data_IF_547249013439
#
_entry.id   IF_547249013439
#
_cell.length_a   1.000
_cell.length_b   1.000
_cell.length_c   1.000
_cell.angle_alpha   90.00
_cell.angle_beta   90.00
_cell.angle_gamma   90.00
#
_symmetry.space_group_name_H-M   'P 1'
#
loop_
_entity.id
_entity.type
_entity.pdbx_description
1 polymer ?
#
# COMPACT_ATOMS: atom_id res chain seq x y z
N UNK A 1 -37.24 -28.88 -50.13
CA UNK A 1 -36.44 -29.27 -48.42
C UNK A 1 -36.41 -28.02 -48.05
N UNK A 2 -37.59 -27.50 -47.39
CA UNK A 2 -37.55 -26.04 -46.59
C UNK A 2 -38.14 -24.52 -47.49
N UNK A 3 -39.35 -24.06 -47.81
CA UNK A 3 -40.22 -23.59 -46.67
C UNK A 3 -39.25 -22.47 -46.57
N UNK A 4 -40.06 -20.90 -46.34
CA UNK A 4 -40.84 -20.27 -46.88
C UNK A 4 -40.56 -18.59 -47.12
N UNK A 5 -41.08 -18.21 -48.53
CA UNK A 5 -42.01 -17.61 -48.50
C UNK A 5 -42.01 -15.78 -47.74
N UNK A 6 -41.87 -14.84 -48.77
CA UNK A 6 -42.97 -14.19 -49.39
C UNK A 6 -43.02 -12.83 -48.28
N UNK A 7 -43.43 -11.43 -48.26
CA UNK A 7 -43.68 -11.10 -49.93
C UNK A 7 -43.86 -9.26 -49.59
N UNK A 8 -43.71 -8.38 -51.06
CA UNK A 8 -44.03 -7.42 -51.00
C UNK A 8 -44.18 -5.78 -50.24
N UNK A 9 -43.63 -5.19 -50.82
CA UNK A 9 -44.07 -3.64 -51.05
C UNK A 9 -44.70 -2.71 -49.91
N UNK A 10 -44.77 -1.29 -49.93
CA UNK A 10 -44.14 -0.19 -51.16
C UNK A 10 -44.81 1.10 -50.64
N UNK A 11 -44.08 1.88 -50.89
CA UNK A 11 -44.61 3.32 -50.62
C UNK A 11 -44.55 4.03 -49.76
N UNK A 12 -45.00 5.22 -49.07
CA UNK A 12 -44.75 6.71 -49.61
C UNK A 12 -44.44 7.20 -48.11
N UNK A 13 -43.99 8.64 -48.47
CA UNK A 13 -43.84 9.65 -47.35
C UNK A 13 -42.72 10.87 -48.10
N UNK A 14 -43.11 12.15 -48.56
CA UNK A 14 -42.68 13.13 -48.99
C UNK A 14 -42.11 14.53 -47.71
N UNK A 15 -40.87 14.43 -47.25
CA UNK A 15 -40.28 15.97 -46.73
C UNK A 15 -40.92 16.99 -45.93
N UNK A 16 -40.28 17.98 -45.77
CA UNK A 16 -38.83 18.55 -45.50
C UNK A 16 -38.71 19.28 -44.26
N UNK A 17 -37.49 19.36 -43.79
CA UNK A 17 -36.68 20.80 -42.92
C UNK A 17 -35.15 20.59 -43.22
N UNK A 18 -34.74 21.75 -44.43
CA UNK A 18 -33.54 21.49 -44.59
C UNK A 18 -32.21 22.43 -43.39
N UNK A 19 -31.53 21.54 -43.26
CA UNK A 19 -30.23 22.01 -42.67
C UNK A 19 -29.30 22.33 -43.85
N UNK A 20 -29.10 23.70 -43.87
CA UNK A 20 -27.97 24.13 -44.24
C UNK A 20 -27.84 25.71 -43.25
N UNK A 21 -26.69 25.60 -42.36
CA UNK A 21 -25.42 25.99 -42.62
C UNK A 21 -24.44 26.14 -41.45
N UNK A 22 -23.42 25.46 -42.31
CA UNK A 22 -21.79 25.09 -42.02
C UNK A 22 -21.17 26.48 -41.92
N UNK A 23 -20.42 26.60 -40.98
CA UNK A 23 -19.35 27.82 -41.45
C UNK A 23 -19.58 29.09 -41.87
N UNK A 24 -18.98 29.76 -40.61
CA UNK A 24 -17.54 30.77 -40.64
C UNK A 24 -17.52 30.65 -39.11
N UNK A 25 -15.76 30.12 -38.56
CA UNK A 25 -15.38 30.80 -37.90
C UNK A 25 -15.02 31.81 -37.10
N UNK A 26 -15.11 31.86 -35.79
CA UNK A 26 -14.35 32.31 -35.10
C UNK A 26 -14.10 31.82 -33.52
N UNK A 27 -12.38 30.73 -32.76
CA UNK A 27 -12.86 30.76 -31.73
C UNK A 27 -12.68 31.07 -30.58
N UNK A 28 -13.84 30.66 -29.87
CA UNK A 28 -14.04 31.58 -28.63
C UNK A 28 -13.29 31.02 -27.11
N UNK A 29 -12.06 31.70 -27.26
CA UNK A 29 -11.34 31.98 -26.17
C UNK A 29 -11.72 32.65 -24.89
N UNK A 30 -13.06 32.05 -24.60
CA UNK A 30 -13.34 32.66 -22.98
C UNK A 30 -13.08 31.50 -21.95
N UNK A 31 -12.55 32.37 -21.39
CA UNK A 31 -11.48 31.62 -19.95
C UNK A 31 -13.04 31.20 -19.16
N UNK A 32 -13.47 29.85 -19.06
CA UNK A 32 -13.67 29.27 -17.56
C UNK A 32 -12.65 28.73 -16.89
N UNK A 33 -12.23 29.73 -16.44
CA UNK A 33 -11.35 29.89 -15.11
C UNK A 33 -12.18 28.91 -13.91
N UNK A 34 -12.53 27.85 -13.73
CA UNK A 34 -12.98 26.59 -12.75
C UNK A 34 -12.01 27.58 -11.37
N UNK A 35 -12.62 28.36 -10.91
CA UNK A 35 -12.10 28.81 -9.60
C UNK A 35 -13.02 27.37 -9.00
N UNK A 36 -12.55 26.69 -8.78
CA UNK A 36 -12.63 25.54 -7.70
C UNK A 36 -12.82 26.44 -6.50
N UNK A 37 -13.45 27.12 -5.62
CA UNK A 37 -13.05 27.38 -4.30
C UNK A 37 -12.59 26.05 -3.77
N UNK A 38 -11.28 26.23 -3.18
CA UNK A 38 -10.71 25.66 -2.46
C UNK A 38 -11.40 25.04 -1.37
N UNK A 39 -12.09 24.31 -0.98
CA UNK A 39 -12.85 24.08 0.18
C UNK A 39 -11.92 24.29 1.17
N UNK A 40 -11.60 24.55 2.57
CA UNK A 40 -10.60 24.54 3.60
C UNK A 40 -10.95 23.44 4.17
N UNK A 41 -9.52 22.99 4.56
CA UNK A 41 -8.98 21.60 4.90
C UNK A 41 -9.89 21.16 5.94
N UNK A 42 -11.23 20.78 6.11
CA UNK A 42 -11.84 20.29 7.69
C UNK A 42 -11.06 19.08 8.21
N UNK A 43 -10.37 19.41 9.29
CA UNK A 43 -9.98 18.58 9.80
C UNK A 43 -10.48 17.72 10.89
N UNK A 44 -10.22 16.41 10.07
CA UNK A 44 -11.32 14.96 10.58
C UNK A 44 -10.57 14.47 12.15
N UNK A 45 -10.89 14.60 13.15
CA UNK A 45 -10.93 13.93 14.32
C UNK A 45 -10.47 12.08 14.29
N UNK A 46 -9.75 12.04 14.29
CA UNK A 46 -9.92 10.23 14.59
C UNK A 46 -8.23 9.82 15.20
N UNK A 47 -9.28 8.95 16.36
CA UNK A 47 -7.77 8.65 17.29
C UNK A 47 -6.83 7.92 16.47
N UNK A 48 -7.22 7.26 15.22
CA UNK A 48 -5.59 6.63 14.55
C UNK A 48 -4.85 7.23 14.36
N UNK A 49 -5.27 8.61 14.04
CA UNK A 49 -4.41 9.90 12.94
C UNK A 49 -3.58 10.07 14.41
N UNK A 50 -4.19 10.71 15.50
CA UNK A 50 -3.60 10.76 16.70
C UNK A 50 -2.79 9.81 17.04
N UNK A 51 -3.08 8.58 17.40
CA UNK A 51 -2.08 7.58 18.53
C UNK A 51 -0.83 7.45 16.70
N UNK A 52 -1.22 7.19 15.80
CA UNK A 52 -0.07 7.47 15.03
C UNK A 52 0.26 9.03 15.26
N UNK A 53 0.33 10.13 14.89
CA UNK A 53 1.17 10.90 15.32
C UNK A 53 1.39 10.89 16.81
N UNK A 54 1.54 10.75 17.91
CA UNK A 54 1.91 10.46 18.95
C UNK A 54 2.78 9.37 18.81
N UNK A 55 2.89 8.25 17.90
CA UNK A 55 4.02 7.24 17.51
C UNK A 55 5.03 7.62 16.80
N UNK A 56 4.67 8.88 16.16
CA UNK A 56 5.41 9.55 15.02
C UNK A 56 6.92 10.77 16.27
N UNK A 57 5.81 11.06 16.48
CA UNK A 57 6.49 12.83 17.53
C UNK A 57 7.95 11.83 18.19
N UNK A 58 7.18 10.97 19.20
CA UNK A 58 8.05 9.72 20.37
C UNK A 58 9.30 9.29 19.34
N UNK A 59 9.21 8.81 18.10
CA UNK A 59 10.34 8.13 17.41
C UNK A 59 10.78 9.18 17.16
N UNK A 60 12.19 8.70 18.20
CA UNK A 60 13.48 9.46 17.97
C UNK A 60 14.39 9.38 16.73
N UNK A 61 14.05 8.28 15.68
CA UNK A 61 15.22 7.82 14.89
C UNK A 61 14.47 8.55 13.45
N UNK A 62 13.95 9.35 13.31
CA UNK A 62 13.33 9.35 11.81
C UNK A 62 14.33 10.36 10.78
N UNK A 63 15.18 11.08 11.89
CA UNK A 63 16.37 11.72 11.57
C UNK A 63 17.29 11.02 10.27
N UNK A 64 17.97 9.29 11.31
CA UNK A 64 18.56 8.31 10.75
C UNK A 64 18.15 7.89 9.53
N UNK A 65 16.53 7.55 9.39
CA UNK A 65 16.08 7.62 7.91
C UNK A 65 16.53 8.59 7.02
N UNK A 66 16.19 9.69 7.19
CA UNK A 66 16.27 10.91 6.76
C UNK A 66 17.55 11.22 6.09
N UNK A 67 18.46 11.25 6.84
CA UNK A 67 19.76 10.91 6.53
C UNK A 67 20.69 10.26 6.73
N UNK A 68 20.80 8.79 6.36
CA UNK A 68 21.30 7.66 6.60
C UNK A 68 22.33 8.01 6.25
N UNK A 69 23.30 8.53 5.17
CA UNK A 69 24.87 8.76 4.99
C UNK A 69 25.59 9.32 6.44
N UNK A 70 24.81 10.46 7.07
CA UNK A 70 25.46 11.43 8.29
C UNK A 70 24.91 10.22 9.41
N UNK A 71 24.56 9.08 9.39
CA UNK A 71 23.81 8.46 10.78
C UNK A 71 24.39 6.98 10.72
N UNK A 72 24.79 6.32 9.61
CA UNK A 72 24.87 5.01 9.66
C UNK A 72 26.61 5.21 8.57
N UNK A 73 27.61 4.57 9.04
CA UNK A 73 28.75 4.18 7.58
C UNK A 73 28.28 3.64 6.50
N UNK A 74 29.43 3.85 5.70
CA UNK A 74 28.87 3.38 4.07
C UNK A 74 29.00 1.85 4.23
N UNK A 75 29.70 1.21 4.96
CA UNK A 75 29.94 -0.27 4.78
C UNK A 75 28.81 -0.80 5.63
N UNK A 76 28.14 -0.41 6.65
CA UNK A 76 26.81 -0.50 7.00
C UNK A 76 25.03 -0.51 6.56
N UNK A 77 25.44 0.59 5.34
CA UNK A 77 23.72 1.36 4.41
C UNK A 77 23.93 0.32 3.53
N UNK A 78 24.28 -0.85 3.14
CA UNK A 78 23.84 -1.38 2.30
C UNK A 78 22.72 -2.71 3.16
N UNK A 79 23.17 -3.43 3.94
CA UNK A 79 22.59 -3.75 4.84
C UNK A 79 20.98 -3.06 5.64
N UNK A 80 21.36 -1.83 5.79
CA UNK A 80 20.15 -1.04 6.53
C UNK A 80 19.13 -0.78 5.36
N UNK A 81 19.87 -0.69 4.14
CA UNK A 81 18.35 -0.59 3.07
C UNK A 81 17.86 -2.03 2.62
N UNK A 82 18.41 -2.26 2.51
CA UNK A 82 17.79 -3.71 2.14
C UNK A 82 17.22 -4.29 3.35
N UNK A 83 17.16 -4.31 4.45
CA UNK A 83 16.16 -4.67 5.95
C UNK A 83 14.96 -3.66 5.81
N UNK A 84 15.23 -2.31 5.78
CA UNK A 84 14.13 -1.60 5.86
C UNK A 84 13.16 -1.60 4.86
N UNK A 85 13.69 -1.85 3.35
CA UNK A 85 12.86 -2.10 2.00
C UNK A 85 12.07 -3.33 2.16
N UNK A 86 12.48 -4.70 2.88
CA UNK A 86 11.81 -5.91 2.69
C UNK A 86 11.28 -5.59 4.13
N UNK A 87 11.21 -5.04 4.98
CA UNK A 87 10.44 -4.37 6.43
C UNK A 87 9.11 -3.44 6.34
N UNK A 88 9.46 -2.22 5.14
CA UNK A 88 8.29 -0.93 4.88
C UNK A 88 7.44 -2.31 4.09
N UNK A 89 7.61 -3.57 3.28
CA UNK A 89 6.88 -4.12 2.12
C UNK A 89 5.88 -5.04 3.09
N UNK A 90 6.78 -5.80 4.09
CA UNK A 90 6.28 -6.60 5.08
C UNK A 90 4.68 -5.78 6.04
N UNK A 91 5.86 -4.89 6.41
CA UNK A 91 4.36 -4.33 7.06
C UNK A 91 3.41 -3.28 6.81
N UNK A 92 3.40 -3.53 5.10
CA UNK A 92 2.36 -2.68 4.32
C UNK A 92 1.11 -4.00 4.50
N UNK A 93 2.08 -4.91 3.96
CA UNK A 93 0.97 -6.43 4.31
C UNK A 93 0.49 -6.44 5.41
N UNK A 94 0.84 -6.62 6.33
CA UNK A 94 0.57 -6.68 7.88
C UNK A 94 -0.69 -5.87 7.57
N UNK A 95 -0.80 -4.43 7.62
CA UNK A 95 -1.40 -3.55 7.66
C UNK A 95 -2.79 -4.12 6.79
N UNK A 96 -2.45 -3.98 5.42
CA UNK A 96 -3.56 -4.62 4.18
C UNK A 96 -4.52 -5.93 4.96
N UNK A 97 -3.83 -6.91 5.46
CA UNK A 97 -4.46 -8.33 6.06
C UNK A 97 -5.27 -8.00 6.94
N UNK A 98 -4.59 -7.10 7.78
CA UNK A 98 -5.67 -6.91 9.41
C UNK A 98 -6.99 -5.81 8.53
N UNK A 99 -7.30 -5.44 7.60
CA UNK A 99 -8.20 -4.72 7.46
C UNK A 99 -9.14 -5.67 6.26
N UNK A 100 -8.64 -6.88 6.17
CA UNK A 100 -9.51 -7.79 5.37
C UNK A 100 -10.70 -7.92 6.64
N UNK A 101 -11.62 -8.83 5.80
CA UNK A 101 -12.91 -9.45 7.11
C UNK A 101 -12.00 -11.16 7.28
N UNK A 102 -11.39 -11.50 6.28
CA UNK A 102 -10.64 -12.80 6.34
C UNK A 102 -10.09 -13.22 5.36
N UNK A 103 -8.91 -13.67 6.04
CA UNK A 103 -7.65 -14.19 4.99
C UNK A 103 -7.66 -15.37 5.61
N UNK A 104 -6.84 -16.07 4.66
CA UNK A 104 -6.37 -17.92 4.56
C UNK A 104 -5.33 -17.70 4.94
N UNK A 105 -5.37 -18.93 6.01
CA UNK A 105 -4.28 -18.97 6.91
C UNK A 105 -2.61 -19.13 6.35
N UNK A 106 -2.91 -19.65 5.34
CA UNK A 106 -1.64 -20.18 4.02
C UNK A 106 -0.94 -18.65 4.04
N UNK A 107 -1.82 -17.41 3.76
CA UNK A 107 -1.14 -16.06 3.59
C UNK A 107 -0.42 -15.71 5.16
N UNK A 108 -0.77 -16.58 5.89
CA UNK A 108 0.03 -15.67 7.19
C UNK A 108 0.91 -16.82 7.57
N UNK A 109 1.15 -17.90 7.09
CA UNK A 109 2.24 -18.44 7.23
C UNK A 109 3.42 -17.76 6.21
N UNK A 110 3.36 -17.79 5.23
CA UNK A 110 4.36 -16.86 4.12
C UNK A 110 4.50 -15.61 4.74
N UNK A 111 3.83 -14.56 5.23
CA UNK A 111 3.96 -13.50 5.92
C UNK A 111 4.81 -14.20 6.80
N UNK A 112 4.59 -15.15 8.20
CA UNK A 112 5.47 -15.38 8.91
C UNK A 112 7.13 -15.52 8.10
N UNK A 113 6.40 -16.69 7.66
CA UNK A 113 8.34 -17.00 6.77
C UNK A 113 9.07 -15.97 6.64
N UNK A 114 8.20 -14.98 5.63
CA UNK A 114 8.89 -13.92 5.27
C UNK A 114 9.53 -13.28 5.68
N UNK A 115 9.24 -12.68 7.38
CA UNK A 115 9.82 -12.31 8.48
C UNK A 115 10.94 -13.59 8.79
N UNK A 116 11.00 -13.99 9.05
CA UNK A 116 11.68 -15.42 9.80
C UNK A 116 13.06 -15.37 8.42
N UNK A 117 12.59 -15.57 6.81
CA UNK A 117 13.74 -15.27 6.04
C UNK A 117 14.50 -14.19 6.28
N UNK A 118 13.66 -12.85 6.35
CA UNK A 118 14.62 -11.73 6.50
C UNK A 118 15.29 -11.52 7.93
N UNK A 119 14.87 -12.03 8.53
CA UNK A 119 15.85 -12.13 10.02
C UNK A 119 16.74 -13.20 9.31
N UNK A 120 16.86 -14.46 8.62
CA UNK A 120 17.58 -15.58 8.31
C UNK A 120 19.07 -15.13 7.41
N UNK A 121 18.37 -13.94 6.77
CA UNK A 121 19.28 -13.45 5.57
C UNK A 121 20.18 -12.77 6.35
N UNK A 122 21.63 -12.47 5.45
CA UNK A 122 22.87 -12.06 5.82
C UNK A 122 22.81 -10.69 6.11
N UNK A 123 22.10 -9.65 5.27
CA UNK A 123 21.90 -8.25 5.75
C UNK A 123 21.44 -8.13 6.95
N UNK A 124 20.10 -9.16 7.61
CA UNK A 124 19.73 -8.93 8.83
C UNK A 124 21.09 -9.21 9.97
N UNK A 125 21.97 -10.08 10.01
CA UNK A 125 22.84 -10.32 10.89
C UNK A 125 24.42 -9.14 10.47
N UNK A 126 24.16 -8.38 9.49
CA UNK A 126 24.96 -6.99 9.57
C UNK A 126 24.53 -6.05 9.96
N UNK A 127 23.45 -5.80 10.32
CA UNK A 127 22.74 -4.50 11.07
C UNK A 127 23.44 -3.88 12.09
N UNK A 128 23.82 -2.68 12.01
CA UNK A 128 24.18 -2.27 13.26
C UNK A 128 23.07 -2.04 14.52
N UNK A 129 24.14 -2.36 15.36
CA UNK A 129 23.45 -1.94 17.23
C UNK A 129 22.82 -1.22 17.36
N UNK A 130 22.72 0.25 16.77
CA UNK A 130 21.85 0.91 16.77
C UNK A 130 20.36 0.84 15.77
N UNK A 131 20.46 -0.37 15.22
CA UNK A 131 19.41 -0.35 14.36
C UNK A 131 17.99 -0.22 14.96
N UNK A 132 17.11 0.66 14.52
CA UNK A 132 15.82 0.97 15.66
C UNK A 132 15.03 0.12 15.60
N UNK A 133 14.62 -1.06 14.28
CA UNK A 133 13.74 -1.78 14.52
C UNK A 133 13.76 -3.58 14.48
N UNK A 134 15.05 -3.59 14.90
CA UNK A 134 15.46 -5.00 15.74
C UNK A 134 14.41 -6.02 16.40
N UNK A 135 14.24 -4.85 17.77
CA UNK A 135 13.37 -5.48 19.02
C UNK A 135 11.21 -5.74 18.60
N UNK A 136 11.29 -4.47 16.88
CA UNK A 136 9.71 -4.62 16.49
C UNK A 136 10.00 -5.70 16.06
N UNK A 137 10.46 -6.16 14.61
CA UNK A 137 10.54 -7.44 14.17
C UNK A 137 10.40 -9.07 14.68
N UNK A 138 11.56 -8.34 15.85
CA UNK A 138 11.03 -9.86 16.70
C UNK A 138 9.90 -10.46 17.51
N UNK A 139 9.35 -9.10 17.64
CA UNK A 139 8.04 -9.02 18.43
C UNK A 139 6.73 -9.28 17.44
N UNK A 140 6.80 -8.99 16.10
CA UNK A 140 6.17 -9.21 14.99
C UNK A 140 6.39 -10.31 14.87
N UNK A 141 7.94 -11.46 14.75
CA UNK A 141 8.16 -12.71 14.32
C UNK A 141 7.07 -13.57 14.99
N UNK A 142 7.07 -13.13 16.89
CA UNK A 142 6.75 -13.88 17.94
C UNK A 142 5.51 -13.81 17.83
N UNK A 143 4.73 -12.73 17.84
CA UNK A 143 2.82 -12.82 17.43
C UNK A 143 2.41 -13.77 16.19
N UNK A 144 3.44 -13.42 14.87
CA UNK A 144 2.88 -14.28 14.12
C UNK A 144 2.97 -15.50 14.19
N UNK A 145 3.95 -16.50 14.93
CA UNK A 145 4.22 -17.52 15.03
C UNK A 145 3.25 -18.56 15.95
N UNK A 146 2.66 -17.82 17.30
CA UNK A 146 1.86 -18.22 18.04
C UNK A 146 0.42 -17.84 17.52
N UNK A 147 0.06 -17.10 16.09
CA UNK A 147 -1.09 -16.98 15.45
C UNK A 147 -0.86 -18.24 14.61
N UNK A 148 0.44 -17.97 13.71
CA UNK A 148 0.41 -19.44 13.09
C UNK A 148 0.22 -20.74 13.57
N UNK A 149 0.18 -21.25 14.94
CA UNK A 149 0.39 -22.42 15.75
C UNK A 149 -0.94 -22.34 16.08
N UNK A 150 -2.09 -21.81 15.97
CA UNK A 150 -3.11 -21.84 16.86
C UNK A 150 -4.37 -21.93 15.67
N UNK A 151 -3.73 -21.82 14.51
CA UNK A 151 -4.92 -21.85 13.14
C UNK A 151 -4.61 -23.05 12.12
N UNK A 152 -5.34 -23.49 12.16
CA UNK A 152 -5.76 -24.98 11.67
C UNK A 152 -5.44 -24.47 9.81
N UNK A 153 -4.74 -25.96 9.38
CA UNK A 153 -3.45 -25.29 8.21
C UNK A 153 -4.53 -25.18 6.70
N UNK A 154 -5.73 -25.94 6.74
CA UNK A 154 -6.78 -25.23 5.76
C UNK A 154 -7.91 -24.70 6.12
N UNK A 155 -8.25 -23.54 6.25
CA UNK A 155 -9.07 -22.54 6.56
C UNK A 155 -8.94 -21.29 6.30
N UNK A 156 -9.55 -20.10 7.01
CA UNK A 156 -9.34 -18.55 7.01
C UNK A 156 -9.44 -18.48 8.09
N UNK A 157 -8.73 -17.08 8.73
CA UNK A 157 -9.10 -16.44 9.90
C UNK A 157 -9.05 -15.24 10.02
N UNK A 158 -9.79 -14.67 11.20
CA UNK A 158 -9.40 -13.03 10.91
C UNK A 158 -8.12 -12.58 12.09
N UNK A 159 -7.68 -11.53 11.13
CA UNK A 159 -6.49 -11.23 11.38
C UNK A 159 -6.74 -9.49 12.13
N UNK A 160 -6.35 -9.58 13.32
CA UNK A 160 -6.80 -7.81 13.60
C UNK A 160 -5.51 -7.53 14.70
N UNK A 161 -5.19 -5.97 14.08
CA UNK A 161 -4.61 -5.31 14.76
C UNK A 161 -5.35 -4.34 16.14
N UNK A 162 -4.89 -4.08 17.14
CA UNK A 162 -5.12 -3.11 17.81
C UNK A 162 -5.47 -1.62 17.77
N UNK A 163 -5.47 -0.73 17.91
CA UNK A 163 -5.54 0.37 17.35
C UNK A 163 -3.79 0.64 17.36
N UNK A 164 -3.75 0.75 18.42
CA UNK A 164 -1.96 0.95 19.36
C UNK A 164 -1.07 0.21 18.15
N UNK A 165 -0.94 -0.75 18.14
CA UNK A 165 -0.15 -1.40 17.16
C UNK A 165 -0.60 -1.37 15.91
N UNK A 166 -1.46 -0.79 15.47
CA UNK A 166 -1.81 -0.70 14.03
C UNK A 166 -1.38 1.07 13.93
N UNK A 167 -1.28 1.72 14.59
CA UNK A 167 -0.32 3.29 14.89
C UNK A 167 0.86 2.97 14.82
N UNK A 168 1.52 2.27 15.50
CA UNK A 168 2.69 1.54 15.71
C UNK A 168 3.51 1.79 14.22
N UNK A 169 3.14 0.40 13.82
CA UNK A 169 3.59 -0.27 12.37
C UNK A 169 3.22 0.87 11.44
N UNK A 170 2.00 1.96 11.30
CA UNK A 170 1.63 2.71 10.52
C UNK A 170 3.22 4.02 10.35
N UNK A 171 3.32 3.93 11.49
CA UNK A 171 4.43 5.37 11.86
C UNK A 171 5.84 4.95 11.45
N UNK A 172 6.27 3.34 11.96
CA UNK A 172 7.57 2.52 11.20
C UNK A 172 7.48 2.65 9.54
N UNK A 173 6.10 2.31 9.45
CA UNK A 173 6.45 2.66 7.06
C UNK A 173 6.41 3.90 7.03
N UNK A 174 5.67 4.35 7.79
CA UNK A 174 6.03 6.29 7.19
C UNK A 174 7.45 6.54 7.90
N UNK A 175 8.45 6.32 8.52
CA UNK A 175 9.72 6.78 8.53
C UNK A 175 10.79 5.81 7.83
N UNK A 176 10.14 4.44 7.36
CA UNK A 176 10.76 3.80 6.59
C UNK A 176 11.00 4.16 5.54
N UNK A 177 9.80 5.20 5.07
CA UNK A 177 9.26 5.91 3.32
C UNK A 177 10.52 7.25 3.14
N UNK A 178 11.15 7.67 4.35
CA UNK A 178 12.49 8.36 3.82
C UNK A 178 13.36 7.58 3.11
N UNK A 179 13.77 6.54 3.24
CA UNK A 179 15.22 5.94 2.85
C UNK A 179 15.10 5.14 1.73
N UNK A 180 13.80 4.41 1.47
CA UNK A 180 12.98 3.48 0.81
C UNK A 180 11.73 3.54 0.24
N UNK A 181 11.71 2.72 -1.32
CA UNK A 181 10.50 3.12 -1.69
C UNK A 181 9.43 1.89 -1.22
N UNK A 182 8.31 1.99 -1.28
CA UNK A 182 7.21 0.75 -1.63
C UNK A 182 7.60 0.19 -2.71
N UNK A 183 7.66 -1.06 -2.62
CA UNK A 183 7.77 -2.38 -3.31
C UNK A 183 6.80 -3.41 -3.09
N UNK A 184 6.43 -3.94 -4.43
CA UNK A 184 5.37 -5.19 -4.04
C UNK A 184 6.03 -6.38 -3.29
N UNK A 185 5.20 -7.20 -2.94
CA UNK A 185 5.71 -8.35 -1.94
C UNK A 185 6.16 -9.37 -2.93
N UNK A 186 5.65 -10.01 -4.18
CA UNK A 186 6.16 -10.52 -5.01
C UNK A 186 7.52 -10.08 -5.48
N UNK A 187 8.18 -8.82 -5.78
CA UNK A 187 9.01 -8.28 -6.11
C UNK A 187 10.18 -8.08 -5.35
N UNK A 188 9.72 -8.55 -3.80
CA UNK A 188 11.07 -9.43 -2.47
C UNK A 188 11.68 -10.16 -2.60
N UNK A 189 13.15 -9.99 -2.98
CA UNK A 189 14.41 -11.39 -2.81
C UNK A 189 14.62 -11.37 -1.64
N UNK A 190 14.93 -12.38 -0.56
CA UNK A 190 15.39 -12.90 0.11
C UNK A 190 16.83 -13.82 0.11
N UNK A 191 16.63 -14.52 -0.92
CA UNK A 191 17.97 -14.67 -1.20
C UNK A 191 19.44 -14.19 -1.55
N UNK A 192 20.16 -14.22 -1.16
CA UNK A 192 21.97 -13.55 -1.13
C UNK A 192 22.77 -14.48 -0.72
#
# INVERSE_FOLDING_TARGET
>A
MALADAETNTLTGNEPAVLLEEAKTDADKSDYIIRQQDQSYKRVHSRLLEAVQECLDSNNFTFAFENPEQYWGTYVMQPVKWVSLRLRCLLENILRLSNMPSIPNETLVLLRDSFADMVAARPYRQLPADYPYTALVKDIIHNLDRIVYNVKPKGDTRFRLTLNRKASLIACRFTLAAMVPLVKFRELNFSE
#
